data_IF_076461654201
#
_entry.id   IF_076461654201
#
_cell.length_a   1.000
_cell.length_b   1.000
_cell.length_c   1.000
_cell.angle_alpha   90.00
_cell.angle_beta   90.00
_cell.angle_gamma   90.00
#
_symmetry.space_group_name_H-M   'P 1'
#
loop_
_entity.id
_entity.type
_entity.pdbx_description
1 polymer ?
#
# COMPACT_ATOMS: atom_id res chain seq x y z
N UNK A 1 3.95 1.60 12.91
CA UNK A 1 4.99 0.68 11.84
C UNK A 1 4.56 -0.66 12.39
N UNK A 2 5.11 -0.96 13.93
CA UNK A 2 4.82 -2.36 14.55
C UNK A 2 4.04 -3.62 13.70
N UNK A 3 2.83 -2.72 13.73
CA UNK A 3 1.60 -3.92 12.87
C UNK A 3 2.00 -4.19 11.38
N UNK A 4 2.54 -3.07 11.03
CA UNK A 4 2.76 -3.03 9.50
C UNK A 4 3.99 -4.31 9.02
N UNK A 5 4.87 -4.04 10.26
CA UNK A 5 6.30 -5.11 10.03
C UNK A 5 5.91 -6.37 10.55
N UNK A 6 4.59 -7.00 11.38
CA UNK A 6 4.21 -7.91 12.11
C UNK A 6 3.39 -8.38 10.63
N UNK A 7 2.38 -7.67 9.87
CA UNK A 7 1.99 -7.92 8.64
C UNK A 7 3.12 -8.74 7.76
N UNK A 8 4.22 -8.06 7.29
CA UNK A 8 4.69 -8.45 6.35
C UNK A 8 5.46 -10.30 6.25
N UNK A 9 5.03 -10.42 7.66
CA UNK A 9 5.13 -11.83 8.22
C UNK A 9 4.50 -12.69 7.93
N UNK A 10 3.23 -12.06 7.15
CA UNK A 10 2.12 -12.73 7.01
C UNK A 10 0.95 -12.59 5.66
N UNK A 11 2.23 -11.98 4.71
CA UNK A 11 1.72 -11.56 3.01
C UNK A 11 2.24 -12.74 2.61
N UNK A 12 1.49 -12.23 1.33
CA UNK A 12 2.15 -13.33 0.05
C UNK A 12 3.67 -12.77 -0.13
N UNK A 13 4.22 -14.00 -1.22
CA UNK A 13 6.03 -13.18 -1.72
C UNK A 13 5.67 -12.72 -2.74
N UNK A 14 4.58 -12.32 -3.28
CA UNK A 14 4.50 -11.15 -4.56
C UNK A 14 4.09 -9.69 -4.12
N UNK A 15 3.69 -9.92 -2.47
CA UNK A 15 2.75 -8.55 -2.06
C UNK A 15 4.20 -7.86 -1.37
N UNK A 16 3.63 -6.35 -1.42
CA UNK A 16 4.95 -5.60 -0.68
C UNK A 16 4.09 -4.74 -0.23
N UNK A 17 4.72 -4.45 1.20
CA UNK A 17 4.04 -3.31 2.05
C UNK A 17 5.24 -2.36 2.36
N UNK A 18 5.07 -1.24 1.69
CA UNK A 18 6.35 -0.24 2.39
C UNK A 18 6.18 1.17 2.37
N UNK A 19 6.28 1.86 3.74
CA UNK A 19 6.72 3.18 4.00
C UNK A 19 7.10 4.30 4.68
N UNK A 20 6.83 5.18 4.71
CA UNK A 20 7.48 6.56 5.58
C UNK A 20 6.79 7.60 6.63
N UNK A 21 7.23 7.91 7.46
CA UNK A 21 6.40 9.33 8.37
C UNK A 21 7.62 10.02 7.56
N UNK A 22 6.12 11.05 7.30
CA UNK A 22 6.17 12.41 6.79
C UNK A 22 6.39 13.44 7.87
N UNK A 23 5.63 13.19 8.74
CA UNK A 23 5.53 13.89 10.07
C UNK A 23 5.32 13.22 11.21
N UNK A 24 5.84 13.17 12.22
CA UNK A 24 5.95 12.64 13.31
C UNK A 24 6.69 13.09 14.49
N UNK A 25 5.95 14.74 14.65
CA UNK A 25 5.85 15.56 15.32
C UNK A 25 6.65 16.86 15.36
N UNK A 26 6.40 18.21 15.74
CA UNK A 26 7.45 19.30 15.82
C UNK A 26 8.32 19.60 16.87
N UNK A 27 8.79 18.68 17.92
CA UNK A 27 9.18 19.02 19.06
C UNK A 27 9.50 17.83 19.81
N UNK A 28 10.74 17.28 20.22
CA UNK A 28 10.74 15.92 21.34
C UNK A 28 10.62 16.16 22.38
N UNK A 29 10.37 17.00 23.19
CA UNK A 29 9.39 16.98 24.29
C UNK A 29 7.96 17.25 24.66
N UNK A 30 7.24 17.31 23.26
CA UNK A 30 5.74 17.74 23.12
C UNK A 30 5.29 16.47 22.53
N UNK A 31 4.08 15.54 23.48
CA UNK A 31 3.22 14.72 22.40
C UNK A 31 2.47 15.48 21.09
N UNK A 32 2.71 14.91 20.09
CA UNK A 32 2.52 15.11 18.90
C UNK A 32 0.45 14.72 18.66
N UNK A 33 0.47 15.99 18.24
CA UNK A 33 -1.07 15.89 18.39
C UNK A 33 -1.31 15.54 16.79
N UNK A 34 -0.60 15.43 15.95
CA UNK A 34 -0.66 15.17 14.41
C UNK A 34 0.59 13.94 14.17
N UNK A 35 0.27 13.42 12.94
CA UNK A 35 1.16 12.48 12.40
C UNK A 35 0.74 11.92 10.84
N UNK A 36 1.41 12.44 10.49
CA UNK A 36 1.50 11.60 8.67
C UNK A 36 2.23 10.72 8.11
N UNK A 37 1.90 9.39 7.72
CA UNK A 37 2.43 8.57 7.12
C UNK A 37 1.86 8.17 5.67
N UNK A 38 3.15 7.70 4.86
CA UNK A 38 2.48 7.59 2.81
C UNK A 38 3.51 5.93 3.01
N UNK A 39 2.21 5.62 2.47
CA UNK A 39 2.10 3.91 2.14
C UNK A 39 2.11 3.73 0.92
N UNK A 40 2.83 2.25 0.32
CA UNK A 40 2.58 1.72 -0.79
C UNK A 40 2.54 0.52 -0.21
N UNK A 41 1.19 0.04 -1.19
CA UNK A 41 0.95 -1.45 -1.41
C UNK A 41 1.37 -2.01 -2.73
N UNK A 42 1.60 -3.07 -3.27
CA UNK A 42 1.74 -4.04 -4.36
C UNK A 42 1.30 -5.15 -4.16
N UNK A 43 0.53 -5.89 -5.12
CA UNK A 43 0.64 -7.12 -5.34
C UNK A 43 0.31 -7.69 -7.04
N UNK A 44 0.23 -8.79 -7.34
CA UNK A 44 0.14 -9.23 -8.67
C UNK A 44 -0.83 -9.07 -9.40
N UNK A 45 -2.63 -8.76 -8.48
CA UNK A 45 -3.67 -8.32 -8.96
C UNK A 45 -4.63 -7.71 -8.21
N UNK A 46 -5.14 -6.65 -9.07
CA UNK A 46 -6.09 -6.03 -8.16
C UNK A 46 -6.94 -6.35 -6.98
N UNK A 47 -6.98 -7.47 -7.25
CA UNK A 47 -7.96 -8.49 -6.08
C UNK A 47 -6.50 -8.33 -4.75
N UNK A 48 -5.92 -9.20 -5.09
CA UNK A 48 -4.89 -9.11 -4.03
C UNK A 48 -4.24 -7.40 -3.42
N UNK A 49 -4.30 -6.58 -3.88
CA UNK A 49 -4.22 -5.97 -3.85
C UNK A 49 -4.77 -5.09 -2.63
N UNK A 50 -6.39 -5.28 -3.24
CA UNK A 50 -7.35 -4.43 -2.30
C UNK A 50 -7.40 -5.11 -1.22
N UNK A 51 -7.19 -6.21 -0.69
CA UNK A 51 -7.00 -6.89 0.29
C UNK A 51 -5.91 -6.90 0.81
N UNK A 52 -4.63 -6.80 0.63
CA UNK A 52 -3.64 -6.22 1.48
C UNK A 52 -3.54 -4.68 2.16
N UNK A 53 -3.98 -3.88 1.18
CA UNK A 53 -4.82 -2.27 1.35
C UNK A 53 -5.84 -2.62 2.56
N UNK A 54 -6.87 -3.23 2.49
CA UNK A 54 -7.84 -3.42 3.30
C UNK A 54 -7.18 -3.90 4.75
N UNK A 55 -6.47 -5.07 5.09
CA UNK A 55 -5.52 -5.32 6.32
C UNK A 55 -4.66 -4.23 6.48
N UNK A 56 -3.84 -3.42 5.70
CA UNK A 56 -3.44 -2.05 5.92
C UNK A 56 -3.76 -0.53 6.30
N UNK A 57 -5.31 -1.10 6.07
CA UNK A 57 -6.15 0.01 6.51
C UNK A 57 -6.50 -0.32 7.93
N UNK A 58 -6.90 -1.78 8.67
CA UNK A 58 -7.57 -2.30 9.85
C UNK A 58 -6.20 -2.31 10.65
N UNK A 59 -5.20 -1.82 10.17
CA UNK A 59 -3.88 -1.71 11.05
C UNK A 59 -4.31 -0.60 11.87
N UNK A 60 -4.10 0.42 11.19
CA UNK A 60 -4.53 2.37 10.85
C UNK A 60 -5.75 2.33 11.80
N UNK A 61 -6.32 1.92 11.81
CA UNK A 61 -7.60 1.44 12.46
C UNK A 61 -7.42 1.00 13.70
N UNK A 62 -6.95 0.21 14.06
CA UNK A 62 -6.55 -0.74 15.29
C UNK A 62 -5.57 0.63 16.35
N UNK A 63 -4.83 0.99 15.34
CA UNK A 63 -3.79 1.79 16.05
C UNK A 63 -4.63 2.86 17.13
N UNK A 64 -5.41 3.87 15.91
CA UNK A 64 -6.23 4.56 16.13
C UNK A 64 -7.22 4.69 17.56
N UNK A 65 -7.92 2.90 17.30
CA UNK A 65 -8.70 2.80 18.62
C UNK A 65 -7.62 2.77 20.21
N UNK A 66 -6.45 1.98 19.40
CA UNK A 66 -5.57 2.04 20.98
C UNK A 66 -5.08 3.35 21.67
N UNK A 67 -4.83 3.93 21.00
CA UNK A 67 -4.28 5.53 21.65
C UNK A 67 -5.96 6.69 21.56
N UNK A 68 -6.97 6.39 21.23
CA UNK A 68 -8.08 7.31 21.48
C UNK A 68 -7.96 8.28 20.24
N UNK A 69 -7.47 7.73 19.34
CA UNK A 69 -6.88 9.01 18.13
C UNK A 69 -8.23 9.06 16.91
N UNK A 70 -8.09 10.08 16.42
CA UNK A 70 -9.17 9.85 14.82
C UNK A 70 -7.95 9.33 14.04
N UNK A 71 -8.22 8.80 13.27
CA UNK A 71 -7.31 8.61 11.50
C UNK A 71 -8.18 8.77 10.45
N UNK A 72 -7.28 9.22 9.58
CA UNK A 72 -7.98 9.38 7.68
C UNK A 72 -7.29 8.67 7.08
N UNK A 73 -7.76 7.71 6.13
CA UNK A 73 -6.86 7.41 5.18
C UNK A 73 -7.81 6.82 4.02
N UNK A 74 -6.29 7.65 2.85
CA UNK A 74 -7.03 8.18 1.44
C UNK A 74 -5.75 7.84 0.68
N UNK A 75 -6.63 7.41 -0.39
CA UNK A 75 -5.75 7.04 -1.75
C UNK A 75 -4.96 8.58 -2.35
N UNK A 76 -3.78 8.76 -2.38
CA UNK A 76 -3.34 9.87 -2.80
C UNK A 76 -2.97 9.95 -4.41
N UNK A 77 -3.56 8.91 -4.72
CA UNK A 77 -3.70 8.48 -6.34
C UNK A 77 -4.85 7.65 -6.60
N UNK A 78 -4.98 7.98 -7.95
CA UNK A 78 -5.58 6.60 -8.56
C UNK A 78 -5.12 5.52 -8.44
N UNK A 79 -5.65 3.98 -8.21
CA UNK A 79 -5.34 2.95 -8.26
C UNK A 79 -4.76 2.38 -9.10
N UNK A 80 -3.33 1.61 -9.66
CA UNK A 80 -2.99 0.79 -10.61
C UNK A 80 -3.59 -0.49 -10.86
N UNK A 81 -4.31 -0.87 -11.90
CA UNK A 81 -4.37 -2.10 -12.10
C UNK A 81 -3.42 -2.64 -12.53
N UNK A 82 -3.34 -4.60 -12.34
CA UNK A 82 -2.55 -5.31 -13.47
C UNK A 82 -2.67 -5.43 -15.14
N UNK A 83 -1.30 -5.49 -15.32
CA UNK A 83 -1.67 -5.63 -17.13
C UNK A 83 -2.31 -6.93 -17.66
N UNK A 84 -3.02 -6.51 -18.34
CA UNK A 84 -4.21 -7.64 -19.02
C UNK A 84 -3.38 -7.57 -20.14
N UNK A 85 -2.59 -8.55 -20.65
CA UNK A 85 -2.09 -9.11 -21.87
C UNK A 85 -3.16 -9.42 -22.74
N UNK A 86 -2.60 -9.42 -24.03
CA UNK A 86 -4.22 -10.04 -25.36
C UNK A 86 -2.56 -10.43 -25.94
N UNK A 87 -3.06 -12.29 -26.19
CA UNK A 87 -1.93 -12.88 -26.59
C UNK A 87 -2.01 -12.94 -28.15
N UNK A 88 -2.89 -12.39 -28.72
CA UNK A 88 -2.90 -12.67 -30.32
C UNK A 88 -2.48 -11.44 -30.30
N UNK A 89 -2.51 -10.19 -30.00
CA UNK A 89 -1.94 -9.00 -30.02
C UNK A 89 0.07 -9.33 -30.06
N UNK A 90 0.53 -9.87 -29.08
CA UNK A 90 1.71 -10.05 -28.74
C UNK A 90 2.24 -10.24 -29.57
N UNK A 91 1.40 -11.69 -30.43
CA UNK A 91 2.30 -12.69 -31.65
C UNK A 91 2.32 -11.50 -32.72
N UNK A 92 0.94 -11.08 -32.83
CA UNK A 92 1.13 -10.32 -34.13
C UNK A 92 2.36 -8.96 -34.06
N UNK A 93 2.71 -8.09 -33.26
CA UNK A 93 3.35 -7.42 -32.51
C UNK A 93 4.82 -7.90 -32.92
N UNK A 94 4.95 -9.05 -32.04
CA UNK A 94 6.39 -9.74 -32.62
C UNK A 94 7.02 -9.67 -33.86
N UNK A 95 5.78 -10.32 -35.00
CA UNK A 95 5.96 -10.39 -36.31
C UNK A 95 5.91 -9.51 -36.87
N UNK A 96 4.89 -8.07 -36.70
CA UNK A 96 5.39 -7.22 -37.68
C UNK A 96 6.89 -6.08 -36.97
N UNK A 97 6.98 -5.94 -36.13
CA UNK A 97 7.95 -4.97 -35.46
C UNK A 97 9.56 -5.37 -35.48
N UNK A 98 9.59 -6.72 -35.85
CA UNK A 98 10.96 -7.40 -35.98
C UNK A 98 11.66 -7.09 -37.52
N UNK A 99 10.90 -6.99 -38.15
CA UNK A 99 11.15 -7.08 -40.17
C UNK A 99 11.66 -5.52 -39.83
#
# INVERSE_FOLDING_TARGET
FNGVTQLRQHIKKTERVHGVILDGGQAANIIPDFTHVRFYTCATTRQDLDVLTSRLHDIARGAAILTGCEFDFALILNGVHEIITSPLFSHLFEHYVTV
#
